data_IF_612694078550
#
_entry.id   IF_612694078550
#
_cell.length_a   1.000
_cell.length_b   1.000
_cell.length_c   1.000
_cell.angle_alpha   90.00
_cell.angle_beta   90.00
_cell.angle_gamma   90.00
#
_symmetry.space_group_name_H-M   'P 1'
#
loop_
_entity.id
_entity.type
_entity.pdbx_description
1 polymer ?
#
# COMPACT_ATOMS: atom_id res chain seq x y z
N UNK A 1 20.60 49.12 22.49
CA UNK A 1 19.80 48.15 22.51
C UNK A 1 18.87 47.72 22.45
N UNK A 2 18.72 46.47 21.52
CA UNK A 2 17.33 46.05 20.72
C UNK A 2 17.59 44.78 20.98
N UNK A 3 16.00 44.63 21.82
CA UNK A 3 15.20 43.34 22.25
C UNK A 3 14.77 42.27 21.39
N UNK A 4 15.71 41.40 21.85
CA UNK A 4 16.03 40.07 20.68
C UNK A 4 14.06 39.59 21.50
N UNK A 5 13.07 39.17 20.58
CA UNK A 5 11.93 38.44 21.31
C UNK A 5 11.81 36.79 20.79
N UNK A 6 12.01 36.35 22.04
CA UNK A 6 11.69 34.88 21.26
C UNK A 6 10.50 34.72 21.51
N UNK A 7 10.70 33.82 19.73
CA UNK A 7 9.34 33.08 19.48
C UNK A 7 9.57 31.85 19.99
N UNK A 8 8.10 31.73 20.83
CA UNK A 8 8.01 30.29 21.33
C UNK A 8 6.97 29.48 20.49
N UNK A 9 8.48 28.32 19.70
CA UNK A 9 8.33 27.24 19.10
C UNK A 9 7.33 26.28 20.05
N UNK A 10 5.84 26.36 19.13
CA UNK A 10 4.60 25.69 19.62
C UNK A 10 4.64 24.28 18.84
N UNK A 11 5.08 23.05 20.10
CA UNK A 11 5.11 22.00 19.94
C UNK A 11 4.10 20.90 19.27
N UNK A 12 3.77 21.32 17.77
CA UNK A 12 2.85 20.34 16.82
C UNK A 12 3.27 19.18 17.46
N UNK A 13 2.05 18.35 18.52
CA UNK A 13 2.30 16.88 18.78
C UNK A 13 1.84 16.01 16.65
N UNK A 14 3.11 15.90 16.15
CA UNK A 14 3.25 14.78 14.77
C UNK A 14 2.95 13.64 15.65
N UNK A 15 2.15 13.16 14.63
CA UNK A 15 1.42 11.80 14.36
C UNK A 15 2.65 11.05 13.30
N UNK A 16 3.32 10.70 14.16
CA UNK A 16 4.65 9.67 13.68
C UNK A 16 3.33 8.54 13.48
N UNK A 17 3.46 7.72 12.23
CA UNK A 17 3.00 6.73 12.31
C UNK A 17 3.31 5.37 13.34
N UNK A 18 2.03 4.98 13.62
CA UNK A 18 2.54 3.63 15.06
C UNK A 18 3.62 2.89 15.30
N UNK A 19 4.79 3.61 15.47
CA UNK A 19 5.93 3.32 15.97
C UNK A 19 5.79 2.51 17.74
N UNK A 20 6.45 1.87 18.17
CA UNK A 20 6.15 1.52 19.60
C UNK A 20 6.54 2.64 20.16
N UNK A 21 5.80 2.75 21.36
CA UNK A 21 6.14 3.19 22.16
C UNK A 21 7.67 3.46 23.09
N UNK A 22 8.31 2.41 23.19
CA UNK A 22 9.99 2.37 23.10
C UNK A 22 10.95 2.82 21.79
N UNK A 23 10.93 2.25 20.60
CA UNK A 23 11.11 3.30 19.54
C UNK A 23 10.81 4.96 19.73
N UNK A 24 9.82 5.10 19.48
CA UNK A 24 9.57 6.71 19.92
C UNK A 24 10.31 7.10 21.45
N UNK A 25 10.38 6.50 22.23
CA UNK A 25 11.03 7.31 23.10
C UNK A 25 12.55 7.59 23.09
N UNK A 26 13.25 6.19 21.87
CA UNK A 26 14.36 6.31 21.45
C UNK A 26 14.66 7.60 20.83
N UNK A 27 14.17 8.27 19.65
CA UNK A 27 14.03 8.85 19.25
C UNK A 27 13.82 10.06 19.73
N UNK A 28 13.47 10.25 20.91
CA UNK A 28 13.19 11.49 21.72
C UNK A 28 14.38 11.59 22.75
N UNK A 29 15.09 10.73 23.06
CA UNK A 29 16.49 10.65 23.93
C UNK A 29 17.82 11.09 22.86
N UNK A 30 17.60 10.47 21.38
CA UNK A 30 18.62 10.96 20.80
C UNK A 30 18.90 12.55 20.48
N UNK A 31 20.28 12.72 20.27
CA UNK A 31 20.18 13.86 19.61
C UNK A 31 20.33 14.40 18.65
N UNK A 32 19.45 15.29 18.03
CA UNK A 32 19.73 15.53 16.25
C UNK A 32 20.59 16.36 16.34
N UNK A 33 21.13 16.42 14.75
CA UNK A 33 21.90 17.52 14.00
C UNK A 33 21.22 18.15 13.00
N UNK A 34 21.45 18.86 11.89
CA UNK A 34 20.91 19.12 10.66
C UNK A 34 22.04 19.59 10.10
N UNK A 35 21.83 19.01 8.51
CA UNK A 35 22.64 18.52 7.39
C UNK A 35 22.28 19.09 6.36
N UNK A 36 22.69 19.24 5.25
CA UNK A 36 22.33 19.60 4.02
C UNK A 36 22.58 18.16 3.30
N UNK A 37 21.73 17.65 2.40
CA UNK A 37 21.54 16.41 1.60
C UNK A 37 23.22 16.51 0.85
N UNK A 38 23.77 17.39 0.71
CA UNK A 38 25.15 17.66 0.31
C UNK A 38 26.41 16.76 1.05
N UNK A 39 25.97 17.05 2.13
CA UNK A 39 27.20 16.99 3.38
C UNK A 39 26.95 15.53 3.84
N UNK A 40 25.95 14.39 3.17
CA UNK A 40 25.87 13.24 3.90
C UNK A 40 25.71 12.71 2.25
N UNK A 41 25.65 12.90 0.99
CA UNK A 41 25.33 12.39 -0.30
C UNK A 41 26.02 12.33 -1.05
N UNK A 42 26.69 11.93 -2.32
CA UNK A 42 27.53 12.53 -2.76
C UNK A 42 26.79 12.33 -4.28
N UNK A 43 26.58 13.72 -5.44
CA UNK A 43 25.74 13.45 -6.03
C UNK A 43 27.17 13.02 -7.24
N UNK A 44 26.50 11.50 -7.76
CA UNK A 44 27.48 11.00 -9.11
C UNK A 44 26.96 11.74 -10.16
N UNK A 45 27.83 11.46 -11.19
CA UNK A 45 27.58 11.54 -12.74
C UNK A 45 26.51 10.58 -13.01
N UNK A 46 25.65 10.89 -14.21
CA UNK A 46 24.36 10.01 -14.60
C UNK A 46 25.01 9.70 -16.16
N UNK A 47 24.32 8.37 -16.97
CA UNK A 47 24.55 8.31 -18.27
C UNK A 47 22.78 8.25 -18.48
N UNK A 48 22.25 9.22 -19.26
CA UNK A 48 20.96 9.35 -19.25
C UNK A 48 20.85 8.59 -21.24
N UNK A 49 19.47 7.93 -21.31
CA UNK A 49 19.53 7.16 -22.47
C UNK A 49 18.07 7.79 -23.02
N UNK A 50 17.79 7.86 -24.04
CA UNK A 50 16.84 8.05 -25.08
C UNK A 50 15.86 7.80 -25.06
N UNK A 51 14.71 6.92 -24.94
CA UNK A 51 14.18 5.89 -25.15
C UNK A 51 14.34 5.37 -26.67
N UNK A 52 14.23 6.32 -27.55
CA UNK A 52 14.28 6.55 -29.12
C UNK A 52 15.42 5.42 -29.56
N UNK A 53 16.43 5.88 -29.05
CA UNK A 53 17.68 5.33 -28.52
C UNK A 53 17.79 3.95 -28.22
N UNK A 54 17.16 3.16 -27.90
CA UNK A 54 16.64 1.62 -27.20
C UNK A 54 17.69 0.52 -27.87
N UNK A 55 16.82 0.49 -29.18
CA UNK A 55 17.25 -0.09 -30.43
C UNK A 55 18.65 0.18 -30.73
N UNK A 56 19.10 0.72 -30.83
CA UNK A 56 20.81 1.01 -31.31
C UNK A 56 21.71 0.81 -30.09
N UNK A 57 21.25 0.87 -29.21
CA UNK A 57 22.30 0.71 -27.94
C UNK A 57 21.92 -0.83 -27.55
N UNK A 58 21.20 -1.92 -28.06
CA UNK A 58 20.90 -3.13 -27.46
C UNK A 58 22.11 -4.00 -27.65
N UNK A 59 23.11 -4.96 -27.23
CA UNK A 59 24.14 -5.70 -26.94
C UNK A 59 23.92 -7.08 -26.15
N UNK A 60 22.88 -7.97 -26.73
CA UNK A 60 23.00 -9.55 -26.36
C UNK A 60 24.07 -10.09 -25.71
N UNK A 61 25.33 -9.27 -25.60
CA UNK A 61 26.45 -10.09 -24.69
C UNK A 61 26.47 -9.26 -23.37
N UNK A 62 25.85 -8.48 -23.47
CA UNK A 62 25.85 -7.75 -21.65
C UNK A 62 24.52 -8.28 -20.85
N UNK A 63 24.55 -8.63 -19.42
CA UNK A 63 23.65 -8.19 -18.88
C UNK A 63 22.60 -7.78 -18.66
N UNK A 64 21.02 -8.57 -18.50
CA UNK A 64 19.42 -7.31 -18.42
C UNK A 64 19.93 -7.15 -17.05
N UNK A 65 19.34 -5.58 -17.45
CA UNK A 65 19.67 -4.52 -16.34
C UNK A 65 17.96 -3.77 -16.33
N UNK A 66 17.72 -3.16 -14.71
CA UNK A 66 16.43 -2.63 -14.72
C UNK A 66 16.68 -0.59 -15.59
N UNK A 67 15.86 -0.42 -16.41
CA UNK A 67 15.62 0.88 -16.74
C UNK A 67 14.84 1.66 -16.07
N UNK A 68 15.69 2.71 -15.46
CA UNK A 68 14.62 3.62 -14.42
C UNK A 68 13.81 5.01 -15.25
N UNK A 69 12.85 5.25 -15.09
CA UNK A 69 12.07 6.35 -15.09
C UNK A 69 11.66 7.28 -13.96
N UNK A 70 11.13 8.22 -14.66
CA UNK A 70 9.81 8.97 -13.63
C UNK A 70 8.95 8.12 -12.82
N UNK A 71 8.57 6.89 -13.23
CA UNK A 71 7.31 6.47 -12.77
C UNK A 71 7.13 6.68 -11.17
N UNK A 72 5.96 6.09 -10.57
CA UNK A 72 5.70 5.90 -9.30
C UNK A 72 5.16 4.49 -8.90
N UNK A 73 4.73 3.91 -10.09
CA UNK A 73 4.58 2.18 -9.70
C UNK A 73 5.85 1.50 -10.17
N UNK A 74 5.68 0.29 -9.89
CA UNK A 74 6.96 -0.87 -10.21
C UNK A 74 8.58 -0.13 -9.43
N UNK A 75 8.12 0.67 -8.35
CA UNK A 75 9.42 1.36 -7.88
C UNK A 75 10.29 2.11 -8.84
N UNK A 76 9.63 2.59 -9.78
CA UNK A 76 9.90 3.68 -10.99
C UNK A 76 11.19 2.71 -11.80
N UNK A 77 10.78 1.68 -12.23
CA UNK A 77 11.05 0.84 -12.69
C UNK A 77 10.20 1.06 -14.62
N UNK A 78 10.56 0.79 -15.97
CA UNK A 78 10.01 0.73 -16.62
C UNK A 78 10.01 -0.34 -17.82
N UNK A 79 11.19 -0.52 -17.72
CA UNK A 79 11.46 -2.21 -18.60
C UNK A 79 12.51 -2.23 -17.79
N UNK A 80 13.24 -4.01 -18.76
CA UNK A 80 14.65 -4.40 -18.07
C UNK A 80 14.90 -4.09 -19.44
N UNK A 81 16.33 -3.79 -19.78
CA UNK A 81 17.08 -3.79 -20.56
C UNK A 81 18.22 -4.42 -20.76
N UNK A 82 18.89 -4.81 -21.84
CA UNK A 82 20.52 -5.44 -22.44
C UNK A 82 21.15 -4.62 -23.55
N UNK A 83 21.93 -3.67 -23.01
CA UNK A 83 22.07 -2.20 -23.11
C UNK A 83 24.02 -2.34 -23.46
N UNK A 84 24.71 -1.87 -24.14
CA UNK A 84 25.67 -1.51 -23.70
C UNK A 84 26.43 -0.96 -22.82
N UNK A 85 27.61 -1.51 -21.99
CA UNK A 85 28.44 -0.80 -20.84
C UNK A 85 28.29 0.50 -20.99
N UNK A 86 28.41 1.02 -21.81
CA UNK A 86 28.41 2.29 -22.10
C UNK A 86 27.80 3.39 -21.25
N UNK A 87 26.73 2.99 -21.39
CA UNK A 87 25.18 3.79 -20.87
C UNK A 87 24.61 3.20 -19.78
N UNK A 88 25.61 2.36 -18.67
CA UNK A 88 25.10 1.55 -17.83
C UNK A 88 25.72 3.13 -16.25
N UNK A 89 24.77 2.79 -15.77
CA UNK A 89 25.12 3.22 -14.27
C UNK A 89 25.53 2.40 -13.32
N UNK A 90 25.85 3.34 -12.18
CA UNK A 90 26.44 2.35 -10.97
C UNK A 90 26.99 0.54 -11.25
N UNK A 91 27.99 0.32 -12.18
CA UNK A 91 28.44 -0.65 -12.77
C UNK A 91 29.00 -1.59 -11.24
N UNK A 92 29.63 -1.01 -10.78
CA UNK A 92 30.08 -1.56 -9.29
C UNK A 92 29.04 -2.32 -8.27
N UNK A 93 27.68 -2.22 -8.38
CA UNK A 93 26.21 -2.15 -7.31
C UNK A 93 26.41 -1.33 -6.32
N UNK A 94 27.12 -0.08 -5.78
CA UNK A 94 27.00 0.35 -5.00
C UNK A 94 25.59 0.67 -4.38
N UNK A 95 25.41 0.55 -2.77
CA UNK A 95 24.22 1.36 -2.38
C UNK A 95 24.21 2.92 -3.07
N UNK A 96 23.29 3.13 -3.69
CA UNK A 96 22.44 4.16 -4.46
C UNK A 96 21.01 4.75 -3.92
N UNK A 97 20.92 6.05 -3.77
CA UNK A 97 19.53 6.77 -4.05
C UNK A 97 19.72 7.58 -5.21
N UNK A 98 18.57 7.57 -5.89
CA UNK A 98 17.67 8.09 -6.92
C UNK A 98 16.47 9.33 -6.31
N UNK A 99 16.34 10.22 -6.54
CA UNK A 99 15.50 11.43 -6.48
C UNK A 99 15.46 11.82 -7.65
N UNK A 100 14.19 11.61 -8.02
CA UNK A 100 13.29 12.69 -9.34
C UNK A 100 12.69 13.95 -8.86
N UNK A 101 13.06 15.22 -9.71
CA UNK A 101 12.99 16.52 -9.17
C UNK A 101 11.12 16.83 -9.30
N UNK A 102 10.63 15.89 -10.45
CA UNK A 102 9.15 16.47 -10.60
C UNK A 102 8.73 15.51 -10.02
N UNK A 103 8.48 15.13 -9.48
CA UNK A 103 7.49 14.14 -8.60
C UNK A 103 7.79 13.65 -6.88
N UNK A 104 8.73 13.91 -6.80
CA UNK A 104 10.13 13.93 -5.24
C UNK A 104 10.13 12.45 -5.01
N UNK A 105 9.62 11.03 -5.96
CA UNK A 105 10.19 9.79 -5.77
C UNK A 105 11.64 9.90 -5.22
N UNK A 106 11.54 8.62 -4.18
CA UNK A 106 12.91 8.25 -3.87
C UNK A 106 13.17 6.64 -4.23
N UNK A 107 14.11 6.50 -4.68
CA UNK A 107 14.19 4.78 -5.14
C UNK A 107 15.89 4.73 -4.33
N UNK A 108 15.90 3.55 -3.78
CA UNK A 108 17.05 2.76 -3.42
C UNK A 108 17.37 1.50 -4.10
N UNK A 109 18.71 1.37 -4.33
CA UNK A 109 18.94 0.17 -5.39
C UNK A 109 20.46 0.25 -4.90
N UNK A 110 20.99 -1.34 -5.40
CA UNK A 110 22.74 -1.62 -5.47
C UNK A 110 22.82 -2.43 -6.54
N UNK A 111 21.84 -2.47 -7.61
CA UNK A 111 22.13 -2.63 -8.91
C UNK A 111 23.25 -2.24 -9.70
N UNK A 112 23.53 -2.58 -10.91
CA UNK A 112 23.85 -1.61 -12.18
C UNK A 112 22.38 -1.72 -12.71
N UNK A 113 22.45 -0.21 -13.07
CA UNK A 113 21.05 0.06 -13.93
C UNK A 113 21.22 1.33 -15.07
N UNK A 114 19.99 1.57 -15.73
CA UNK A 114 19.99 2.40 -17.20
C UNK A 114 18.60 3.11 -16.75
N UNK A 115 19.38 4.54 -16.79
CA UNK A 115 18.24 5.83 -16.54
C UNK A 115 18.00 6.77 -18.10
N UNK A 116 16.53 6.84 -18.02
CA UNK A 116 15.82 7.12 -19.39
C UNK A 116 16.00 9.08 -18.77
N UNK A 117 16.35 9.55 -19.57
CA UNK A 117 16.52 10.81 -19.76
C UNK A 117 15.50 11.77 -19.96
N UNK A 118 15.86 12.54 -18.53
CA UNK A 118 14.54 13.03 -18.01
C UNK A 118 15.26 15.26 -18.03
N UNK A 119 16.33 14.82 -18.95
CA UNK A 119 17.03 16.56 -18.94
C UNK A 119 17.95 16.81 -17.74
N UNK A 120 18.10 15.58 -16.20
CA UNK A 120 19.03 15.80 -15.46
C UNK A 120 18.18 15.93 -14.13
N UNK A 121 16.77 15.33 -14.64
CA UNK A 121 15.47 15.95 -13.56
C UNK A 121 15.77 14.94 -12.35
N UNK A 122 16.59 13.94 -12.46
CA UNK A 122 16.92 12.72 -11.67
C UNK A 122 18.54 13.06 -11.21
N UNK A 123 18.38 12.85 -10.06
CA UNK A 123 20.07 12.88 -8.51
C UNK A 123 20.06 11.27 -8.74
N UNK A 124 21.23 10.80 -8.72
CA UNK A 124 21.85 9.76 -8.56
C UNK A 124 23.15 9.70 -7.50
N UNK A 125 22.78 9.50 -6.44
CA UNK A 125 23.52 9.64 -4.77
C UNK A 125 24.29 8.76 -4.42
N UNK A 126 25.12 8.81 -3.63
CA UNK A 126 25.87 7.98 -3.15
C UNK A 126 26.64 8.30 -1.72
N UNK A 127 27.45 7.23 -1.08
CA UNK A 127 28.10 7.50 0.19
C UNK A 127 28.31 6.38 0.38
N UNK A 128 29.75 6.21 0.76
CA UNK A 128 30.92 5.16 1.18
C UNK A 128 30.14 4.84 2.91
N UNK A 129 29.09 5.43 3.58
CA UNK A 129 28.24 5.09 4.76
C UNK A 129 26.78 4.56 4.77
N UNK A 130 26.91 4.47 3.23
CA UNK A 130 25.29 4.21 2.83
C UNK A 130 25.17 2.58 3.19
N UNK A 131 24.54 2.16 3.37
CA UNK A 131 23.76 0.94 3.06
C UNK A 131 22.31 0.62 3.64
N UNK A 132 21.99 -1.06 3.12
CA UNK A 132 20.76 -1.72 2.99
C UNK A 132 19.63 -1.18 4.24
N UNK A 133 20.26 -1.16 5.38
CA UNK A 133 19.54 -0.28 6.62
C UNK A 133 19.67 0.69 7.24
N UNK A 134 20.41 1.91 6.99
CA UNK A 134 20.77 2.99 6.98
C UNK A 134 19.96 3.95 6.33
N UNK A 135 20.20 3.21 5.04
CA UNK A 135 19.30 4.25 3.87
C UNK A 135 17.85 4.30 4.22
N UNK A 136 17.35 3.24 4.80
CA UNK A 136 15.67 3.78 4.86
C UNK A 136 15.69 4.99 6.35
N UNK A 137 16.86 5.21 6.98
CA UNK A 137 16.32 6.10 7.63
C UNK A 137 16.41 7.71 6.89
N UNK A 138 17.84 7.56 6.08
CA UNK A 138 18.27 8.65 5.59
C UNK A 138 17.00 8.99 4.26
N UNK A 139 16.36 7.76 3.81
CA UNK A 139 15.37 8.55 2.56
C UNK A 139 14.38 9.24 3.84
N UNK A 140 13.99 8.56 5.04
CA UNK A 140 12.66 8.73 5.50
C UNK A 140 13.24 10.22 5.84
N UNK A 141 14.13 10.73 6.44
CA UNK A 141 14.42 12.23 6.74
C UNK A 141 14.39 12.95 4.98
N UNK A 142 14.73 12.50 4.16
CA UNK A 142 14.93 13.46 2.98
C UNK A 142 13.62 13.57 2.79
N UNK A 143 12.82 12.05 2.74
CA UNK A 143 11.52 12.25 2.11
C UNK A 143 10.27 13.06 2.73
N UNK A 144 10.20 13.09 4.43
CA UNK A 144 9.53 13.84 5.02
C UNK A 144 10.15 15.69 4.89
N UNK A 145 11.40 16.10 4.34
CA UNK A 145 11.55 17.90 3.76
C UNK A 145 11.26 18.03 2.45
N UNK A 146 11.54 17.00 1.06
CA UNK A 146 11.24 17.32 -0.22
C UNK A 146 9.55 17.22 -0.14
N UNK A 147 8.86 15.90 0.47
CA UNK A 147 7.60 15.93 0.04
C UNK A 147 7.24 17.55 0.81
N UNK A 148 7.44 18.28 1.36
CA UNK A 148 6.47 19.31 2.27
C UNK A 148 7.41 20.82 1.70
N UNK A 149 8.30 20.38 1.13
CA UNK A 149 8.90 21.59 0.52
C UNK A 149 8.79 21.76 -1.07
N UNK A 150 8.56 20.69 -1.41
CA UNK A 150 8.21 20.48 -3.24
C UNK A 150 6.97 20.24 -3.96
N UNK A 151 6.98 20.30 -4.92
CA UNK A 151 6.08 19.75 -5.74
C UNK A 151 6.06 20.04 -7.30
N UNK A 152 5.08 19.39 -8.10
CA UNK A 152 4.90 19.38 -9.27
C UNK A 152 5.64 20.99 -9.75
N UNK A 153 4.61 22.18 -9.22
CA UNK A 153 4.95 23.41 -9.51
C UNK A 153 6.49 24.16 -8.91
N UNK A 154 6.49 23.26 -7.95
CA UNK A 154 7.57 23.87 -7.13
C UNK A 154 8.90 22.56 -7.60
N UNK A 155 9.45 22.15 -8.14
CA UNK A 155 10.71 20.78 -8.16
C UNK A 155 11.63 21.36 -7.77
N UNK A 156 11.79 19.92 -6.91
CA UNK A 156 12.90 19.92 -6.38
C UNK A 156 14.49 19.34 -7.28
N UNK A 157 14.94 20.61 -7.50
CA UNK A 157 16.03 20.79 -8.75
C UNK A 157 17.33 19.71 -7.49
N UNK A 158 18.49 19.89 -8.73
CA UNK A 158 19.76 19.29 -8.21
C UNK A 158 20.55 20.65 -6.55
N UNK A 159 20.12 21.76 -6.91
CA UNK A 159 20.81 22.55 -6.51
C UNK A 159 19.87 23.11 -4.86
N UNK A 160 18.33 22.82 -5.26
CA UNK A 160 17.84 22.83 -4.17
C UNK A 160 17.90 21.54 -2.99
N UNK A 161 18.37 20.39 -3.82
CA UNK A 161 17.92 19.10 -3.27
C UNK A 161 19.36 19.14 -2.34
N UNK A 162 20.23 19.80 -3.14
CA UNK A 162 21.56 20.00 -2.40
C UNK A 162 21.43 20.77 -1.15
N UNK A 163 20.93 21.93 -1.09
CA UNK A 163 20.94 22.89 0.40
C UNK A 163 19.58 22.60 0.95
N UNK A 164 18.96 21.65 0.46
CA UNK A 164 17.65 21.23 1.44
C UNK A 164 18.47 20.23 2.98
N UNK A 165 18.07 20.89 3.91
CA UNK A 165 18.55 20.58 5.32
C UNK A 165 17.72 19.12 6.01
N UNK A 166 18.28 18.51 6.35
CA UNK A 166 17.74 16.91 6.74
C UNK A 166 18.40 16.69 8.26
N UNK A 167 17.39 16.70 8.82
CA UNK A 167 17.70 16.27 10.62
C UNK A 167 18.43 14.66 10.61
N UNK A 168 19.00 14.68 11.07
CA UNK A 168 19.79 13.32 11.55
C UNK A 168 19.94 12.89 13.02
N UNK A 169 20.39 11.72 13.81
CA UNK A 169 21.10 11.55 14.83
C UNK A 169 22.43 11.69 14.93
N UNK A 170 22.63 12.05 15.70
CA UNK A 170 24.34 12.74 16.01
C UNK A 170 24.63 11.92 17.64
N UNK A 171 26.20 11.91 17.54
CA UNK A 171 26.99 11.17 18.45
C UNK A 171 27.95 11.89 18.81
N UNK A 172 28.52 12.77 19.73
CA UNK A 172 29.80 13.48 19.72
C UNK A 172 30.22 14.38 18.96
N UNK A 173 29.32 15.15 17.80
CA UNK A 173 28.74 15.94 16.86
C UNK A 173 28.65 15.89 15.60
N UNK A 174 28.78 14.24 15.57
CA UNK A 174 28.86 13.23 13.59
C UNK A 174 27.43 12.68 13.84
N UNK A 175 27.39 12.41 12.53
CA UNK A 175 26.42 11.72 12.34
C UNK A 175 26.51 10.09 13.12
N UNK A 176 25.48 9.37 13.27
CA UNK A 176 25.45 8.56 13.87
C UNK A 176 24.79 7.20 13.24
N UNK A 177 25.36 6.59 12.29
CA UNK A 177 24.93 5.83 11.38
C UNK A 177 24.59 4.64 12.47
N UNK A 178 25.15 4.15 13.57
CA UNK A 178 24.90 2.93 14.15
C UNK A 178 23.55 3.42 15.41
N UNK A 179 23.31 4.16 15.55
CA UNK A 179 21.18 4.83 15.86
C UNK A 179 20.85 4.18 14.66
N UNK A 180 21.08 4.72 13.63
CA UNK A 180 20.11 4.84 12.14
C UNK A 180 19.90 2.92 12.07
N UNK A 181 21.27 2.15 11.41
CA UNK A 181 20.98 0.92 11.69
C UNK A 181 20.16 -0.21 12.75
N UNK A 182 21.04 0.36 14.27
CA UNK A 182 19.84 -0.62 15.16
C UNK A 182 18.40 -0.24 15.25
N UNK A 183 17.67 1.59 15.09
CA UNK A 183 16.78 1.89 14.85
C UNK A 183 15.89 1.09 14.19
N UNK A 184 16.59 1.06 12.76
CA UNK A 184 15.92 0.05 11.34
C UNK A 184 15.57 -1.11 11.75
N UNK A 185 16.31 -1.96 12.37
CA UNK A 185 16.85 -3.65 12.36
C UNK A 185 15.65 -3.59 13.64
N UNK A 186 15.68 -2.60 14.21
CA UNK A 186 14.70 -3.15 15.59
C UNK A 186 13.01 -2.85 15.19
N UNK A 187 12.99 -2.04 14.10
CA UNK A 187 11.59 -1.35 13.61
C UNK A 187 11.31 -2.73 12.62
N UNK A 188 12.21 -3.19 12.09
CA UNK A 188 11.95 -4.15 10.86
C UNK A 188 11.51 -5.69 11.91
N UNK A 189 12.15 -5.57 12.66
CA UNK A 189 12.11 -7.01 13.44
C UNK A 189 10.19 -6.88 14.33
N UNK A 190 9.88 -5.53 14.50
CA UNK A 190 9.28 -5.43 15.28
C UNK A 190 7.76 -5.59 14.01
N UNK A 191 7.91 -5.13 13.10
CA UNK A 191 7.14 -5.46 12.10
C UNK A 191 7.06 -6.81 11.66
N UNK A 192 7.85 -7.35 11.53
CA UNK A 192 7.77 -8.82 10.67
C UNK A 192 7.33 -9.84 12.55
N UNK A 193 7.39 -9.35 13.49
CA UNK A 193 6.98 -9.85 14.86
C UNK A 193 5.17 -9.67 14.45
N UNK A 194 4.82 -8.63 14.23
CA UNK A 194 3.38 -7.81 14.25
C UNK A 194 2.60 -8.68 13.19
N UNK A 195 3.68 -8.88 11.93
CA UNK A 195 2.84 -9.73 10.50
C UNK A 195 2.80 -11.17 11.11
N UNK A 196 3.82 -11.72 11.64
CA UNK A 196 3.74 -13.19 12.04
C UNK A 196 2.20 -13.40 13.13
N UNK A 197 2.17 -12.64 13.98
CA UNK A 197 1.30 -12.55 15.10
C UNK A 197 -0.05 -12.49 14.20
N UNK A 198 -0.49 -11.54 12.60
CA UNK A 198 -1.45 -11.31 12.03
C UNK A 198 -1.93 -12.98 11.36
N UNK A 199 -0.51 -13.10 11.01
CA UNK A 199 -1.16 -14.71 9.95
C UNK A 199 -1.41 -15.74 10.73
N UNK A 200 -0.98 -15.75 12.03
CA UNK A 200 -1.13 -16.73 12.66
C UNK A 200 -2.55 -16.97 13.35
N UNK A 201 -3.28 -15.61 13.75
CA UNK A 201 -4.53 -14.84 14.56
C UNK A 201 -5.31 -15.07 13.39
N UNK A 202 -5.01 -14.97 12.27
CA UNK A 202 -5.98 -14.84 11.00
C UNK A 202 -6.37 -16.43 10.39
N UNK A 203 -5.24 -17.12 10.73
CA UNK A 203 -5.09 -18.40 10.29
C UNK A 203 -4.34 -18.50 8.92
N UNK A 204 -4.13 -17.78 8.69
CA UNK A 204 -3.54 -17.11 6.68
C UNK A 204 -1.49 -17.76 6.96
N UNK A 205 -1.27 -18.35 8.17
CA UNK A 205 0.48 -18.80 8.42
C UNK A 205 0.15 -20.21 7.15
N UNK A 206 -0.89 -20.83 7.56
CA UNK A 206 -1.03 -22.19 6.36
C UNK A 206 -1.27 -22.19 4.92
N UNK A 207 -0.25 -21.90 4.17
CA UNK A 207 -0.17 -21.65 2.92
C UNK A 207 -0.29 -23.27 1.79
N UNK A 208 -0.02 -24.13 2.63
CA UNK A 208 -0.43 -25.65 1.94
C UNK A 208 -2.28 -25.67 1.17
N UNK A 209 -2.04 -25.88 0.28
CA UNK A 209 -3.35 -26.47 -0.40
C UNK A 209 -4.10 -27.93 -0.29
N UNK A 210 -5.29 -27.93 0.27
CA UNK A 210 -5.81 -28.94 0.58
C UNK A 210 -5.74 -29.97 -0.63
N UNK A 211 -6.18 -31.19 -0.64
CA UNK A 211 -6.62 -31.66 -1.35
C UNK A 211 -8.06 -31.06 -2.11
N UNK A 212 -8.75 -31.07 -1.50
CA UNK A 212 -10.29 -30.58 -1.56
C UNK A 212 -9.90 -28.94 -2.11
N UNK A 213 -9.17 -28.15 -1.68
CA UNK A 213 -8.79 -26.27 -2.76
C UNK A 213 -8.34 -27.15 -3.92
N UNK A 214 -7.37 -27.54 -3.91
CA UNK A 214 -6.72 -28.04 -5.02
C UNK A 214 -7.83 -28.28 -6.42
N UNK A 215 -8.67 -29.45 -6.14
CA UNK A 215 -9.58 -29.97 -6.81
C UNK A 215 -10.42 -28.96 -7.07
N UNK A 216 -10.84 -28.22 -6.78
CA UNK A 216 -11.95 -27.01 -6.68
C UNK A 216 -10.95 -26.05 -7.65
N UNK A 217 -9.83 -25.63 -7.58
CA UNK A 217 -9.26 -24.90 -8.55
C UNK A 217 -9.11 -25.60 -10.22
N UNK A 218 -8.77 -26.40 -9.75
CA UNK A 218 -8.40 -27.57 -11.02
C UNK A 218 -9.94 -27.64 -11.75
N UNK A 219 -10.78 -27.90 -11.26
CA UNK A 219 -12.39 -27.91 -11.68
C UNK A 219 -12.85 -26.58 -12.46
N UNK A 220 -12.22 -25.40 -11.70
CA UNK A 220 -12.76 -24.02 -12.23
C UNK A 220 -12.05 -23.85 -13.27
N UNK A 221 -10.13 -24.16 -13.51
CA UNK A 221 -9.36 -23.97 -14.56
C UNK A 221 -10.09 -24.91 -15.55
N UNK A 222 -10.35 -25.43 -15.66
CA UNK A 222 -10.81 -26.56 -16.67
C UNK A 222 -12.17 -26.41 -16.95
N UNK A 223 -13.05 -25.24 -16.02
CA UNK A 223 -14.84 -25.12 -16.40
C UNK A 223 -15.80 -26.53 -16.46
N UNK A 224 -14.89 -27.69 -14.96
CA UNK A 224 -15.74 -28.60 -14.76
C UNK A 224 -17.21 -28.08 -13.90
N UNK A 225 -17.06 -26.41 -13.59
CA UNK A 225 -17.56 -26.12 -12.17
C UNK A 225 -18.99 -25.67 -13.06
N UNK A 226 -20.45 -26.55 -12.56
CA UNK A 226 -21.81 -26.36 -13.39
C UNK A 226 -21.90 -25.05 -12.20
N UNK A 227 -22.40 -24.33 -13.22
CA UNK A 227 -22.74 -22.74 -13.35
C UNK A 227 -24.56 -21.88 -13.38
N UNK A 228 -24.85 -21.66 -12.51
CA UNK A 228 -26.20 -21.16 -12.66
C UNK A 228 -26.49 -20.02 -12.56
N UNK A 229 -27.72 -19.40 -12.84
CA UNK A 229 -28.12 -18.16 -12.57
C UNK A 229 -28.84 -17.91 -11.50
N UNK A 230 -28.92 -17.13 -10.65
CA UNK A 230 -29.67 -16.96 -9.69
C UNK A 230 -30.28 -15.35 -9.53
N UNK A 231 -31.50 -15.05 -9.45
CA UNK A 231 -31.61 -13.83 -8.93
C UNK A 231 -31.20 -13.36 -7.52
N UNK A 232 -30.62 -12.00 -7.86
CA UNK A 232 -30.29 -11.74 -6.19
C UNK A 232 -31.18 -11.16 -5.20
N UNK A 233 -32.27 -10.69 -5.83
CA UNK A 233 -33.69 -11.00 -5.07
C UNK A 233 -33.87 -11.57 -4.26
N UNK A 234 -33.87 -12.96 -4.39
CA UNK A 234 -33.96 -14.29 -3.82
C UNK A 234 -33.18 -14.89 -3.04
N UNK A 235 -31.69 -14.59 -2.83
CA UNK A 235 -30.78 -14.78 -2.42
C UNK A 235 -30.36 -13.69 -1.25
N UNK A 236 -30.21 -12.60 -1.32
CA UNK A 236 -30.41 -11.44 -0.52
C UNK A 236 -31.34 -10.13 -0.08
N UNK A 237 -31.34 -9.75 1.49
CA UNK A 237 -32.30 -9.17 2.00
C UNK A 237 -31.45 -7.39 1.65
N UNK A 238 -31.80 -7.17 0.87
CA UNK A 238 -31.71 -5.58 0.54
C UNK A 238 -32.28 -4.46 1.26
N UNK A 239 -31.41 -3.71 1.89
CA UNK A 239 -32.23 -2.36 2.26
C UNK A 239 -30.92 -0.91 2.08
N UNK A 240 -31.51 0.05 1.62
CA UNK A 240 -31.22 1.44 1.12
C UNK A 240 -30.72 1.72 2.39
N UNK A 241 -29.53 2.31 2.49
CA UNK A 241 -29.06 3.70 3.62
C UNK A 241 -29.15 4.88 2.49
N UNK A 242 -29.98 5.97 3.48
CA UNK A 242 -30.21 7.44 2.56
C UNK A 242 -28.78 8.57 2.98
N UNK A 243 -29.19 8.85 2.55
CA UNK A 243 -27.78 10.10 2.31
C UNK A 243 -27.16 11.11 3.58
N UNK A 244 -26.10 10.55 4.32
CA UNK A 244 -26.05 11.61 5.71
C UNK A 244 -26.70 12.73 5.68
N UNK A 245 -26.79 13.51 6.32
CA UNK A 245 -27.24 14.74 6.02
C UNK A 245 -26.53 16.06 6.40
N UNK A 246 -25.28 15.89 7.00
CA UNK A 246 -23.58 16.03 7.05
C UNK A 246 -22.74 15.15 6.99
N UNK A 247 -22.22 15.04 5.78
CA UNK A 247 -20.74 13.88 5.89
C UNK A 247 -19.68 14.71 6.71
N UNK A 248 -19.62 15.56 6.23
CA UNK A 248 -18.43 16.77 6.11
C UNK A 248 -18.26 17.15 8.16
N UNK A 249 -19.34 17.00 8.74
CA UNK A 249 -19.20 16.87 10.34
C UNK A 249 -19.18 15.89 10.46
N UNK A 250 -18.88 14.78 10.37
CA UNK A 250 -18.77 13.37 10.81
C UNK A 250 -17.32 13.76 11.14
N UNK A 251 -16.60 13.54 12.82
CA UNK A 251 -15.39 13.45 13.13
C UNK A 251 -14.62 12.03 12.74
N UNK A 252 -13.19 12.53 11.95
CA UNK A 252 -12.21 11.43 11.95
C UNK A 252 -11.68 10.66 12.93
N UNK A 253 -11.79 9.18 13.07
CA UNK A 253 -11.04 8.80 14.13
C UNK A 253 -10.65 7.60 13.95
N UNK A 254 -8.92 7.95 13.86
CA UNK A 254 -8.09 6.85 13.71
C UNK A 254 -7.74 6.10 14.84
N UNK A 255 -8.42 6.10 15.98
CA UNK A 255 -8.30 4.92 16.66
C UNK A 255 -8.60 4.18 16.85
N UNK A 256 -8.35 2.96 17.01
CA UNK A 256 -8.67 1.40 17.50
C UNK A 256 -10.27 1.33 16.95
N UNK A 257 -11.05 2.67 18.50
CA UNK A 257 -12.33 2.73 18.05
C UNK A 257 -13.24 3.34 17.08
N UNK A 258 -12.21 3.77 16.35
CA UNK A 258 -12.55 3.98 14.77
C UNK A 258 -13.57 3.21 13.72
N UNK A 259 -14.51 3.43 13.37
CA UNK A 259 -15.33 2.35 12.30
C UNK A 259 -15.01 3.05 11.06
N UNK A 260 -15.10 2.16 10.00
CA UNK A 260 -15.02 2.35 8.31
C UNK A 260 -16.47 3.29 8.12
N UNK A 261 -16.14 4.21 7.28
CA UNK A 261 -16.77 5.27 6.16
C UNK A 261 -17.18 4.48 5.15
N UNK A 262 -18.05 4.27 4.35
CA UNK A 262 -18.48 3.38 3.77
C UNK A 262 -19.22 4.82 2.61
N UNK A 263 -18.72 5.04 1.11
CA UNK A 263 -18.90 6.17 0.67
C UNK A 263 -19.39 5.35 -0.88
N UNK A 264 -19.64 5.95 -1.97
CA UNK A 264 -19.61 5.88 -3.50
C UNK A 264 -18.69 5.95 -4.05
N UNK A 265 -17.63 5.27 -3.73
CA UNK A 265 -16.07 5.23 -4.13
C UNK A 265 -15.70 3.81 -5.14
N UNK A 266 -14.67 3.64 -6.26
CA UNK A 266 -14.09 2.89 -6.44
C UNK A 266 -12.90 2.41 -6.24
N UNK A 267 -12.58 3.10 -5.35
CA UNK A 267 -10.97 2.79 -4.61
C UNK A 267 -11.22 2.48 -3.20
N UNK A 268 -10.22 1.53 -2.65
CA UNK A 268 -10.57 1.60 -0.83
C UNK A 268 -11.46 0.69 -0.63
N UNK A 269 -11.97 -0.16 -1.33
CA UNK A 269 -13.23 -1.00 -0.58
C UNK A 269 -14.55 -0.21 -0.16
N UNK A 270 -14.52 1.01 -0.79
CA UNK A 270 -15.26 1.64 -0.97
C UNK A 270 -15.19 3.04 0.41
N UNK A 271 -14.43 2.68 1.26
CA UNK A 271 -14.11 3.04 2.67
C UNK A 271 -13.23 4.96 2.05
N UNK A 272 -14.05 5.58 2.72
CA UNK A 272 -13.50 6.81 2.75
C UNK A 272 -12.72 7.54 3.47
N UNK A 273 -12.75 6.99 4.84
CA UNK A 273 -12.06 7.40 5.96
C UNK A 273 -12.57 6.22 7.21
N UNK A 274 -11.65 6.09 8.44
CA UNK A 274 -12.59 5.81 9.89
C UNK A 274 -13.36 7.04 10.60
N UNK A 275 -14.64 7.08 10.96
CA UNK A 275 -15.18 7.74 11.50
C UNK A 275 -15.35 7.76 13.17
N UNK A 276 -15.49 8.65 14.40
CA UNK A 276 -16.20 8.16 15.38
C UNK A 276 -17.42 7.66 15.27
N UNK A 277 -17.88 6.47 15.84
CA UNK A 277 -19.02 5.65 15.98
C UNK A 277 -20.33 6.23 16.80
N UNK A 278 -19.81 6.92 17.95
CA UNK A 278 -20.50 7.48 19.31
C UNK A 278 -21.17 8.64 18.09
N UNK A 279 -20.31 9.39 17.80
CA UNK A 279 -21.04 10.52 16.69
C UNK A 279 -22.26 10.28 15.97
N UNK A 280 -21.84 9.24 15.51
CA UNK A 280 -23.06 8.69 14.23
C UNK A 280 -24.02 8.45 15.22
N UNK A 281 -24.31 7.41 16.11
CA UNK A 281 -25.44 7.02 17.14
C UNK A 281 -25.74 8.26 17.63
N UNK A 282 -25.09 9.38 18.24
CA UNK A 282 -25.63 10.69 18.87
C UNK A 282 -26.83 11.68 17.74
N UNK A 283 -25.80 11.47 16.45
CA UNK A 283 -26.26 11.96 15.52
C UNK A 283 -27.63 11.28 14.93
N UNK A 284 -28.53 10.09 15.07
CA UNK A 284 -28.83 9.54 14.09
C UNK A 284 -29.03 8.66 13.20
N UNK A 285 -27.23 8.79 12.77
CA UNK A 285 -26.83 8.27 11.49
C UNK A 285 -26.04 6.65 12.19
N UNK A 286 -27.21 5.94 12.35
CA UNK A 286 -26.80 4.97 12.79
C UNK A 286 -26.17 3.90 12.18
N UNK A 287 -24.64 3.13 12.70
CA UNK A 287 -23.99 2.24 12.23
C UNK A 287 -24.82 1.24 11.62
N UNK A 288 -24.12 0.36 10.36
CA UNK A 288 -24.55 -0.34 9.89
C UNK A 288 -23.70 -1.76 10.52
N UNK A 289 -24.40 -2.70 10.29
CA UNK A 289 -23.82 -4.02 11.31
C UNK A 289 -23.16 -4.75 9.82
N UNK A 290 -21.70 -5.57 10.19
CA UNK A 290 -21.37 -6.09 9.28
C UNK A 290 -21.64 -7.18 8.37
N UNK A 291 -20.85 -7.94 7.93
CA UNK A 291 -21.10 -8.98 7.16
C UNK A 291 -22.43 -8.64 5.92
N UNK A 292 -22.08 -7.61 4.91
CA UNK A 292 -22.74 -7.10 4.10
C UNK A 292 -21.60 -6.81 2.69
N UNK A 293 -22.47 -7.24 2.13
CA UNK A 293 -22.46 -6.23 0.21
C UNK A 293 -22.89 -4.79 0.43
N UNK A 294 -22.16 -4.21 -0.21
CA UNK A 294 -22.52 -2.80 -0.13
C UNK A 294 -22.63 -2.64 -1.62
N UNK A 295 -23.64 -1.65 -2.23
CA UNK A 295 -23.59 -1.34 -3.75
C UNK A 295 -23.60 -0.49 -3.75
N UNK A 296 -23.26 0.66 -4.98
CA UNK A 296 -23.72 1.92 -4.90
C UNK A 296 -24.67 2.59 -5.67
N UNK A 297 -25.29 3.45 -5.57
CA UNK A 297 -26.67 4.03 -6.33
C UNK A 297 -26.58 4.75 -7.31
N UNK A 298 -25.22 5.71 -7.73
CA UNK A 298 -24.80 6.22 -8.77
C UNK A 298 -23.51 6.13 -9.61
N UNK A 299 -22.42 5.09 -9.01
CA UNK A 299 -21.33 4.74 -9.14
C UNK A 299 -21.51 3.54 -9.17
N UNK A 300 -20.61 2.16 -10.34
CA UNK A 300 -20.66 0.68 -10.33
C UNK A 300 -20.20 0.48 -9.16
N UNK A 301 -19.92 0.45 -8.20
CA UNK A 301 -19.19 0.38 -6.81
C UNK A 301 -19.66 -0.69 -6.21
N UNK A 302 -18.95 -1.26 -5.36
CA UNK A 302 -19.35 -2.60 -5.28
C UNK A 302 -18.07 -2.69 -3.97
N UNK A 303 -18.40 -3.35 -2.57
CA UNK A 303 -17.60 -3.55 -1.64
C UNK A 303 -18.22 -4.99 -1.05
N UNK A 304 -17.46 -5.78 -0.20
CA UNK A 304 -17.98 -6.73 1.31
C UNK A 304 -17.37 -6.01 2.52
N UNK A 305 -18.33 -6.01 3.57
CA UNK A 305 -17.99 -4.75 4.37
C UNK A 305 -18.32 -5.92 5.81
N UNK A 306 -17.17 -6.57 6.49
CA UNK A 306 -16.94 -8.04 7.27
C UNK A 306 -17.13 -7.56 8.50
N UNK A 307 -17.31 -6.15 9.01
CA UNK A 307 -17.61 -5.33 10.32
C UNK A 307 -18.20 -4.47 9.74
N UNK A 308 -18.88 -4.06 11.71
CA UNK A 308 -19.55 -2.73 11.44
C UNK A 308 -19.20 -1.45 10.98
N UNK A 309 -20.09 -0.58 10.19
CA UNK A 309 -19.37 0.70 9.04
C UNK A 309 -20.81 1.40 9.40
N UNK A 310 -19.77 2.71 9.41
CA UNK A 310 -20.60 3.85 8.51
C UNK A 310 -21.14 3.93 7.27
N UNK A 311 -22.20 4.24 6.68
CA UNK A 311 -22.33 4.49 5.48
C UNK A 311 -23.52 5.99 5.38
N UNK A 312 -23.36 6.37 3.60
CA UNK A 312 -23.82 7.00 3.16
C UNK A 312 -24.29 6.68 1.52
N UNK A 313 -25.51 6.76 1.51
CA UNK A 313 -26.32 6.72 -0.11
C UNK A 313 -25.90 5.33 -0.52
N UNK A 314 -25.66 4.21 -0.01
CA UNK A 314 -25.58 3.19 -0.69
C UNK A 314 -26.96 1.85 -0.66
N UNK A 315 -26.30 1.03 -0.87
CA UNK A 315 -27.55 -0.45 -0.79
C UNK A 315 -26.67 -1.14 -0.04
N UNK A 316 -26.98 -2.14 1.01
CA UNK A 316 -26.83 -2.89 1.38
C UNK A 316 -27.36 -4.11 1.42
N UNK A 317 -26.73 -5.33 0.74
CA UNK A 317 -27.19 -6.67 0.94
C UNK A 317 -26.88 -7.49 1.92
N UNK A 318 -27.43 -8.73 2.79
CA UNK A 318 -26.86 -9.55 3.73
C UNK A 318 -27.31 -10.96 3.66
N UNK A 319 -27.41 -12.47 4.00
CA UNK A 319 -27.82 -13.59 4.08
C UNK A 319 -27.00 -14.08 5.16
N UNK A 320 -28.25 -14.88 5.40
CA UNK A 320 -27.76 -16.02 6.89
C UNK A 320 -26.53 -16.54 6.30
N UNK A 321 -26.51 -17.36 5.15
CA UNK A 321 -25.30 -17.77 4.51
C UNK A 321 -24.13 -16.88 3.98
N UNK A 322 -23.98 -15.64 4.43
CA UNK A 322 -22.58 -15.12 4.01
C UNK A 322 -21.92 -15.18 5.44
N UNK A 323 -20.86 -15.46 4.94
CA UNK A 323 -19.21 -15.09 5.72
C UNK A 323 -18.37 -14.06 5.10
N UNK A 324 -17.60 -13.92 5.93
CA UNK A 324 -16.25 -13.29 5.52
C UNK A 324 -15.32 -13.90 4.12
N UNK A 325 -15.46 -14.93 4.15
CA UNK A 325 -15.05 -15.69 2.95
C UNK A 325 -16.06 -15.85 1.69
N UNK A 326 -17.09 -16.06 1.85
CA UNK A 326 -17.97 -16.20 0.70
C UNK A 326 -18.48 -14.90 -0.02
N UNK A 327 -18.52 -13.91 1.10
CA UNK A 327 -18.97 -12.64 0.88
C UNK A 327 -17.53 -11.83 -0.11
N UNK A 328 -16.70 -12.62 -0.14
CA UNK A 328 -15.93 -11.62 -1.17
C UNK A 328 -15.56 -12.48 -2.76
N UNK A 329 -16.13 -13.81 -2.38
CA UNK A 329 -16.64 -14.34 -3.48
C UNK A 329 -17.80 -13.66 -4.43
N UNK A 330 -18.69 -13.47 -3.58
CA UNK A 330 -20.00 -13.29 -4.08
C UNK A 330 -20.07 -11.42 -4.81
N UNK A 331 -18.99 -10.61 -3.91
CA UNK A 331 -18.48 -9.20 -4.31
C UNK A 331 -17.93 -8.90 -5.75
N UNK A 332 -17.13 -10.36 -6.46
CA UNK A 332 -16.30 -10.23 -7.25
C UNK A 332 -17.08 -11.11 -8.42
N UNK A 333 -18.47 -11.87 -8.14
CA UNK A 333 -19.60 -11.63 -9.05
C UNK A 333 -19.86 -10.90 -9.61
N UNK A 334 -20.42 -9.98 -8.69
CA UNK A 334 -21.28 -9.09 -8.97
C UNK A 334 -20.32 -7.87 -9.52
N UNK A 335 -19.19 -7.52 -8.76
CA UNK A 335 -18.28 -6.38 -9.70
C UNK A 335 -18.60 -6.63 -11.43
N UNK A 336 -18.74 -7.85 -11.93
CA UNK A 336 -18.23 -8.03 -13.19
C UNK A 336 -19.42 -7.90 -13.77
N UNK A 337 -20.60 -7.77 -13.23
CA UNK A 337 -22.25 -7.30 -14.22
C UNK A 337 -22.21 -5.14 -13.92
N UNK A 338 -20.92 -4.93 -13.00
CA UNK A 338 -21.72 -3.34 -12.21
C UNK A 338 -21.12 -2.31 -13.71
N UNK A 339 -20.65 -2.62 -14.95
CA UNK A 339 -19.59 -2.53 -15.73
C UNK A 339 -20.99 -2.20 -16.77
N UNK A 340 -22.13 -2.42 -16.22
CA UNK A 340 -23.44 -2.03 -17.34
C UNK A 340 -24.02 -0.89 -16.55
N UNK A 341 -23.77 -0.55 -15.39
CA UNK A 341 -24.04 1.42 -15.11
C UNK A 341 -23.03 1.79 -15.22
N UNK A 342 -23.69 3.75 -15.03
CA UNK A 342 -22.76 4.33 -15.34
C UNK A 342 -24.04 5.71 -14.42
N UNK A 343 -23.46 6.73 -14.14
CA UNK A 343 -23.70 7.77 -14.07
C UNK A 343 -25.30 8.06 -14.87
N UNK A 344 -25.64 8.01 -16.18
CA UNK A 344 -26.69 8.10 -16.56
C UNK A 344 -27.14 6.88 -16.33
N UNK A 345 -26.59 5.81 -16.26
CA UNK A 345 -27.74 4.55 -15.95
C UNK A 345 -27.81 4.30 -14.56
N UNK A 346 -28.40 4.76 -13.25
CA UNK A 346 -28.25 4.49 -12.08
C UNK A 346 -28.81 3.27 -11.88
N UNK A 347 -28.34 2.33 -11.63
CA UNK A 347 -28.77 1.29 -10.40
C UNK A 347 -29.68 1.75 -9.41
N UNK A 348 -30.98 0.91 -9.02
CA UNK A 348 -32.00 1.37 -7.71
C UNK A 348 -32.14 -0.46 -7.30
N UNK A 349 -32.80 -0.20 -6.46
CA UNK A 349 -33.26 -1.36 -5.58
C UNK A 349 -33.89 -2.41 -6.02
N UNK A 350 -34.39 -1.83 -7.05
CA UNK A 350 -35.23 -2.68 -7.80
C UNK A 350 -34.67 -3.27 -8.51
N UNK A 351 -33.57 -2.67 -9.18
CA UNK A 351 -32.65 -3.13 -10.59
C UNK A 351 -31.85 -4.50 -10.36
N UNK A 352 -30.96 -3.73 -8.91
CA UNK A 352 -30.59 -5.53 -8.00
C UNK A 352 -31.15 -6.14 -7.28
N UNK A 353 -32.61 -5.75 -7.17
CA UNK A 353 -33.02 -7.48 -7.27
C UNK A 353 -33.13 -8.19 -7.86
N UNK A 354 -33.65 -7.64 -9.27
CA UNK A 354 -34.07 -8.52 -10.69
C UNK A 354 -32.41 -8.72 -11.54
N UNK A 355 -30.96 -8.53 -10.63
CA UNK A 355 -30.06 -8.68 -11.43
C UNK A 355 -29.79 -10.15 -11.46
N UNK A 356 -29.06 -11.21 -11.96
CA UNK A 356 -29.00 -12.34 -12.14
C UNK A 356 -27.67 -12.42 -12.16
N UNK A 357 -26.99 -13.34 -10.96
CA UNK A 357 -25.96 -13.45 -10.90
C UNK A 357 -25.80 -15.01 -11.22
N UNK A 358 -24.49 -15.54 -11.70
CA UNK A 358 -24.14 -16.74 -11.73
C UNK A 358 -23.28 -17.15 -10.81
N UNK A 359 -23.50 -18.08 -10.21
CA UNK A 359 -23.00 -18.91 -9.42
C UNK A 359 -22.99 -20.12 -8.97
N UNK A 360 -21.63 -20.80 -9.09
CA UNK A 360 -21.34 -22.91 -8.23
C UNK A 360 -22.85 -23.00 -8.00
N UNK A 361 -23.62 -24.11 -8.26
CA UNK A 361 -24.86 -24.97 -7.95
C UNK A 361 -24.90 -26.77 -8.19
N UNK A 362 -25.27 -26.95 -6.85
CA UNK A 362 -25.96 -28.31 -7.19
C UNK A 362 -27.36 -28.17 -7.27
N UNK A 363 -27.94 -29.01 -8.39
CA UNK A 363 -29.15 -28.95 -8.87
C UNK A 363 -30.03 -27.59 -8.95
N UNK A 364 -30.55 -26.81 -8.26
CA UNK A 364 -31.26 -25.49 -8.23
C UNK A 364 -30.78 -24.64 -7.38
N UNK A 365 -29.76 -24.89 -6.19
CA UNK A 365 -28.94 -24.49 -5.10
C UNK A 365 -27.83 -24.05 -5.15
N UNK A 366 -27.24 -22.99 -4.81
CA UNK A 366 -25.49 -22.30 -4.60
C UNK A 366 -24.88 -23.38 -4.54
N UNK A 367 -23.91 -23.56 -4.37
CA UNK A 367 -23.01 -24.08 -3.36
C UNK A 367 -21.74 -23.13 -2.72
N UNK A 368 -22.56 -22.84 -1.68
CA UNK A 368 -21.88 -21.64 -0.81
C UNK A 368 -20.73 -22.53 -0.91
N UNK A 369 -20.38 -23.42 0.54
CA UNK A 369 -19.07 -24.41 0.97
C UNK A 369 -18.24 -24.49 -0.49
N UNK A 370 -18.35 -24.59 -1.85
CA UNK A 370 -17.39 -24.63 -2.72
C UNK A 370 -16.56 -23.34 -3.12
N UNK A 371 -17.54 -22.27 -2.40
CA UNK A 371 -17.37 -20.65 -3.03
C UNK A 371 -16.56 -20.52 -1.71
N UNK A 372 -16.46 -20.70 -0.57
CA UNK A 372 -15.58 -20.71 0.85
C UNK A 372 -14.16 -21.83 0.18
N UNK A 373 -14.05 -22.81 0.19
CA UNK A 373 -12.98 -23.40 -0.42
C UNK A 373 -12.17 -22.63 -1.51
N UNK A 374 -13.07 -22.38 -2.54
CA UNK A 374 -12.51 -21.69 -3.75
C UNK A 374 -11.86 -20.29 -3.14
N UNK A 375 -12.05 -19.63 -2.45
CA UNK A 375 -11.37 -18.35 -1.75
C UNK A 375 -10.39 -18.76 -0.65
N UNK A 376 -10.84 -19.54 -0.12
CA UNK A 376 -9.61 -20.17 1.00
C UNK A 376 -8.82 -20.18 0.30
N UNK A 377 -8.49 -21.15 -0.54
CA UNK A 377 -7.37 -21.40 -2.46
C UNK A 377 -6.82 -20.48 -2.55
N UNK A 378 -7.41 -19.44 -3.16
CA UNK A 378 -6.87 -18.51 -3.77
C UNK A 378 -6.22 -17.57 -2.36
N UNK A 379 -6.36 -17.12 -1.43
CA UNK A 379 -5.90 -16.28 -0.24
C UNK A 379 -4.80 -17.64 -0.16
N UNK A 380 -4.44 -18.58 0.06
CA UNK A 380 -3.22 -18.66 0.53
C UNK A 380 -2.46 -19.13 -0.89
N UNK A 381 -2.45 -19.13 -1.80
CA UNK A 381 -1.87 -19.09 -2.92
C UNK A 381 -1.29 -17.54 -3.10
N UNK A 382 -2.06 -16.78 -2.71
CA UNK A 382 -1.61 -15.13 -2.71
C UNK A 382 -1.05 -15.05 -1.49
N UNK A 383 -1.24 -15.10 -0.44
CA UNK A 383 -0.41 -14.99 1.11
C UNK A 383 1.04 -15.95 1.21
N UNK A 384 1.03 -16.83 0.14
CA UNK A 384 2.35 -17.59 0.23
C UNK A 384 3.64 -16.88 0.40
N UNK A 385 3.86 -15.89 -0.56
CA UNK A 385 5.17 -14.90 -0.82
C UNK A 385 5.35 -14.38 0.57
N UNK A 386 4.08 -13.71 1.53
CA UNK A 386 4.56 -13.37 2.53
C UNK A 386 5.03 -13.81 3.49
N UNK A 387 4.02 -15.06 3.72
CA UNK A 387 4.52 -15.86 5.14
C UNK A 387 6.09 -16.36 4.85
N UNK A 388 6.28 -16.93 3.09
CA UNK A 388 7.67 -17.44 2.96
C UNK A 388 8.95 -16.23 3.63
N UNK A 389 8.53 -15.27 2.94
CA UNK A 389 9.34 -13.57 3.30
C UNK A 389 9.67 -13.67 4.92
N UNK A 390 8.29 -13.39 5.71
CA UNK A 390 8.39 -12.98 7.30
C UNK A 390 9.09 -14.75 7.65
N UNK A 391 9.17 -15.51 7.22
CA UNK A 391 9.44 -16.66 7.94
C UNK A 391 11.31 -16.66 7.63
N UNK A 392 11.71 -16.14 6.49
CA UNK A 392 13.05 -15.86 6.31
C UNK A 392 13.90 -14.48 6.40
N UNK A 393 12.72 -14.09 7.44
CA UNK A 393 13.37 -12.70 7.81
C UNK A 393 13.29 -13.12 9.51
N UNK A 394 12.04 -13.93 9.86
CA UNK A 394 12.80 -14.46 11.31
C UNK A 394 13.71 -14.90 11.34
N UNK A 395 14.10 -16.21 10.36
CA UNK A 395 15.38 -16.80 10.66
C UNK A 395 16.77 -16.16 10.81
N UNK A 396 16.78 -15.45 9.90
CA UNK A 396 17.73 -14.79 9.74
C UNK A 396 18.27 -13.56 10.77
N UNK A 397 17.45 -13.39 11.75
CA UNK A 397 17.24 -12.62 12.52
C UNK A 397 17.73 -13.35 13.84
N UNK A 398 16.80 -14.80 13.97
CA UNK A 398 17.34 -15.63 14.86
C UNK A 398 18.92 -16.20 14.80
N UNK A 399 19.60 -16.06 13.47
CA UNK A 399 20.83 -16.47 13.20
C UNK A 399 21.92 -15.23 13.79
N UNK A 400 21.54 -14.12 13.40
CA UNK A 400 22.17 -12.88 14.08
C UNK A 400 22.42 -12.60 15.54
N UNK A 401 21.23 -13.08 16.45
CA UNK A 401 20.91 -13.01 17.39
C UNK A 401 21.96 -14.37 18.27
N UNK A 402 22.55 -15.21 18.01
CA UNK A 402 22.87 -16.57 18.43
C UNK A 402 24.66 -16.25 18.24
N UNK A 403 25.25 -14.97 17.29
CA UNK A 403 26.74 -15.07 17.23
C UNK A 403 26.84 -13.56 17.97
#
# INVERSE_FOLDING_TARGET
MGSFKHTKTTKRKRNLGKVDALLNEKLQKVEWGDFKIEDVLDWQPQKEIDPLKLKELTDETEMIYPFYGQATTNNGIISYNQLTKSVLNNEKGKPTILIHSNNQNIIYLETPFYLKDGHGATSVLQSDKLNKTNQMFIIGAIDRVIKTKYSYNNKATKIELKNSIINLPIKKGKIDYEFMESFIAELEAQRIAELENYLLASGLKDYNLTYEEQKVLEDFENGNLNWKEFLMGDLFEFKAIKQAKSQGNIPTDNTEFGIPYVVQTLSNNMVSRNVNKSWLINNNESPVSGNRIVLGVTLPAISYQPREFGASQVITGTADWMNNVNGNFISVVISKLMYQFSYGSKPGMQIYKDMKIQLPANKNKPKYGLMEIFITAIQKLVIKEVVLYADRKIEATKLATQN
#
